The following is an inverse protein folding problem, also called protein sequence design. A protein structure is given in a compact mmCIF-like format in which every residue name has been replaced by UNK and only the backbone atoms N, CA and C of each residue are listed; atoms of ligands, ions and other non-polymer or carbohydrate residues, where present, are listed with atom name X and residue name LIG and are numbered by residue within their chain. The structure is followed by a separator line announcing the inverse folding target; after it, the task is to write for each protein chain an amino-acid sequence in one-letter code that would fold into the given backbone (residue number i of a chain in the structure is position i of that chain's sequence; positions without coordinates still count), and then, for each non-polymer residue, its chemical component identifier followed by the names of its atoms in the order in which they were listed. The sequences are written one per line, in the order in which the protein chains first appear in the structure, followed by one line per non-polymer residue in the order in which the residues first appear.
data_IF_995766906713
#
_entry.id   IF_995766906713
#
_cell.length_a   1.000
_cell.length_b   1.000
_cell.length_c   1.000
_cell.angle_alpha   90.00
_cell.angle_beta   90.00
_cell.angle_gamma   90.00
#
_symmetry.space_group_name_H-M   'P 1'
#
loop_
_entity.id
_entity.type
_entity.pdbx_description
1 polymer ?
#
# COMPACT_ATOMS: atom_id res chain seq x y z
N UNK A 1 -11.52 0.75 14.91
CA UNK A 1 -10.59 1.18 14.78
C UNK A 1 -9.85 1.47 16.12
N UNK A 2 -9.12 0.75 17.20
CA UNK A 2 -9.28 1.07 18.44
C UNK A 2 -8.50 1.97 18.69
N UNK A 3 -8.38 3.47 19.95
CA UNK A 3 -7.84 4.05 20.29
C UNK A 3 -6.25 4.00 20.65
N UNK A 4 -5.14 3.84 20.02
CA UNK A 4 -3.81 3.63 20.29
C UNK A 4 -3.46 4.36 21.53
N UNK A 5 -2.63 4.00 22.28
CA UNK A 5 -2.68 4.90 24.02
C UNK A 5 -1.66 5.80 23.19
N UNK A 6 -0.99 6.24 24.27
CA UNK A 6 -0.20 7.38 24.20
C UNK A 6 1.18 7.02 23.79
N UNK A 7 1.46 5.89 25.05
CA UNK A 7 2.85 4.94 25.50
C UNK A 7 3.17 4.07 23.97
N UNK A 8 1.81 3.53 23.72
CA UNK A 8 2.55 2.81 21.85
C UNK A 8 2.67 3.56 21.22
N UNK A 9 1.78 4.71 20.50
CA UNK A 9 2.58 5.84 19.85
C UNK A 9 4.03 6.41 20.09
N UNK A 10 3.91 6.86 21.12
CA UNK A 10 5.56 7.18 21.61
C UNK A 10 6.42 5.98 21.22
N UNK A 11 6.32 4.55 21.43
CA UNK A 11 7.23 3.48 21.15
C UNK A 11 7.30 3.44 19.53
N UNK A 12 6.61 3.13 19.13
CA UNK A 12 6.12 3.29 17.49
C UNK A 12 6.75 4.09 17.13
N UNK A 13 6.70 5.60 17.71
CA UNK A 13 7.42 7.21 16.94
C UNK A 13 9.28 6.76 17.53
N UNK A 14 9.50 6.47 18.24
CA UNK A 14 10.99 6.06 18.83
C UNK A 14 11.72 5.05 17.67
N UNK A 15 10.62 3.81 17.86
CA UNK A 15 11.14 3.19 16.94
C UNK A 15 11.65 3.23 15.47
N UNK A 16 10.43 4.25 14.66
CA UNK A 16 10.53 4.63 13.34
C UNK A 16 11.99 5.65 13.27
N UNK A 17 11.94 6.36 14.76
CA UNK A 17 13.11 7.19 14.77
C UNK A 17 14.35 6.08 14.39
N UNK A 18 14.22 5.07 15.01
CA UNK A 18 15.79 4.47 15.70
C UNK A 18 15.83 3.69 13.86
N UNK A 19 15.08 3.80 12.51
CA UNK A 19 15.02 2.84 11.45
C UNK A 19 15.84 4.32 10.74
N UNK A 20 15.43 5.23 10.84
CA UNK A 20 16.21 6.42 10.29
C UNK A 20 17.16 6.66 10.57
N UNK A 21 17.66 6.77 12.41
CA UNK A 21 19.18 6.79 12.61
C UNK A 21 19.60 5.83 11.68
N UNK A 22 19.54 4.18 11.41
CA UNK A 22 20.10 3.26 11.25
C UNK A 22 21.25 4.01 9.79
N UNK A 23 20.55 4.50 8.91
CA UNK A 23 21.54 4.82 7.64
C UNK A 23 22.46 5.99 7.74
N UNK A 24 23.01 5.99 8.96
CA UNK A 24 24.52 6.24 9.59
C UNK A 24 24.12 7.97 9.58
N UNK A 25 23.45 8.62 9.20
CA UNK A 25 23.73 9.94 8.98
C UNK A 25 22.88 10.42 10.41
N UNK A 26 22.43 12.44 10.44
CA UNK A 26 21.93 12.61 11.45
C UNK A 26 20.19 12.63 10.77
N UNK A 27 19.34 12.74 11.42
CA UNK A 27 17.97 13.04 10.81
C UNK A 27 17.89 13.43 9.90
N UNK A 28 17.27 13.39 8.48
CA UNK A 28 16.82 14.46 7.64
C UNK A 28 15.73 14.92 8.03
N UNK A 29 15.42 16.24 6.96
CA UNK A 29 14.34 16.89 6.50
C UNK A 29 13.20 16.00 6.28
N UNK A 30 13.39 15.02 5.32
CA UNK A 30 12.41 13.84 4.94
C UNK A 30 12.02 12.92 6.13
N UNK A 31 13.09 12.57 6.89
CA UNK A 31 12.82 11.51 8.10
C UNK A 31 11.92 12.38 9.04
N UNK A 32 12.43 13.88 9.92
CA UNK A 32 11.80 14.64 10.51
C UNK A 32 10.10 14.96 9.86
N UNK A 33 9.85 15.00 9.04
CA UNK A 33 8.50 15.23 8.19
C UNK A 33 8.12 13.83 8.32
N UNK A 34 8.53 13.15 7.99
CA UNK A 34 7.78 11.91 8.18
C UNK A 34 7.38 11.04 9.55
N UNK A 35 8.44 10.78 10.35
CA UNK A 35 8.03 11.24 11.43
C UNK A 35 6.92 12.02 12.35
N UNK A 36 6.93 13.12 11.90
CA UNK A 36 5.91 14.42 12.28
C UNK A 36 4.28 13.86 11.58
N UNK A 37 4.50 13.39 10.53
CA UNK A 37 3.58 13.12 9.88
C UNK A 37 2.53 11.91 10.00
N UNK A 38 3.44 10.66 10.70
CA UNK A 38 3.53 9.65 11.54
C UNK A 38 2.74 10.00 12.37
N UNK A 39 3.12 10.28 13.61
CA UNK A 39 2.67 10.80 14.75
C UNK A 39 1.51 11.62 14.67
N UNK A 40 1.12 12.90 14.11
CA UNK A 40 -0.20 13.41 13.86
C UNK A 40 -1.22 12.45 13.02
N UNK A 41 -0.86 11.97 11.87
CA UNK A 41 -1.80 11.23 11.29
C UNK A 41 -2.41 9.59 11.55
N UNK A 42 -1.04 9.37 11.61
CA UNK A 42 -1.51 7.59 12.47
C UNK A 42 -1.47 7.16 13.33
N UNK A 43 -0.80 8.02 14.25
CA UNK A 43 -0.32 7.26 15.82
C UNK A 43 -1.29 8.42 16.92
N UNK A 44 -1.86 9.57 16.41
CA UNK A 44 -2.50 10.76 16.94
C UNK A 44 -2.01 11.56 18.05
N UNK A 45 -0.63 11.92 17.69
CA UNK A 45 0.40 12.18 18.52
C UNK A 45 0.13 13.64 17.84
N UNK A 46 -0.61 14.59 17.88
CA UNK A 46 0.11 16.17 17.12
C UNK A 46 0.69 16.65 17.82
N UNK A 47 0.99 16.80 19.11
CA UNK A 47 1.95 17.27 20.20
C UNK A 47 3.66 17.18 19.96
N UNK A 48 3.92 15.70 18.99
CA UNK A 48 4.98 15.66 19.03
C UNK A 48 5.99 16.57 17.78
N UNK A 49 6.56 17.80 18.47
CA UNK A 49 7.40 18.41 17.38
C UNK A 49 8.44 18.40 18.06
N UNK A 50 9.30 17.93 18.76
CA UNK A 50 11.06 17.11 18.51
C UNK A 50 10.91 16.10 18.34
N UNK A 51 11.20 15.33 17.18
CA UNK A 51 11.42 14.39 16.96
C UNK A 51 12.80 13.53 17.28
N UNK A 52 13.21 14.79 17.94
CA UNK A 52 14.71 14.74 18.22
C UNK A 52 15.04 14.07 19.92
N UNK A 53 13.82 14.25 20.61
CA UNK A 53 13.46 14.16 21.89
C UNK A 53 12.91 12.80 21.99
N UNK A 54 12.28 12.18 20.73
CA UNK A 54 11.28 10.62 21.08
C UNK A 54 12.57 10.07 21.67
N UNK A 55 12.27 8.86 22.38
CA UNK A 55 12.89 7.94 23.53
C UNK A 55 13.52 7.16 22.20
N UNK A 56 14.68 6.98 22.49
CA UNK A 56 15.42 5.50 21.47
C UNK A 56 14.75 3.99 21.70
N UNK A 57 13.87 3.55 21.31
CA UNK A 57 13.01 2.30 21.60
C UNK A 57 13.72 0.83 20.90
N UNK A 58 14.36 -0.06 21.29
CA UNK A 58 15.28 -1.25 21.00
C UNK A 58 13.79 -2.02 20.18
N UNK A 59 14.03 -2.93 19.40
CA UNK A 59 12.99 -4.24 19.15
C UNK A 59 12.68 -5.20 20.60
N UNK A 60 13.12 -4.92 21.21
CA UNK A 60 12.63 -5.56 22.72
C UNK A 60 11.63 -4.78 23.20
N UNK A 61 11.87 -3.52 23.21
CA UNK A 61 11.26 -2.48 24.28
C UNK A 61 9.93 -2.36 23.54
N UNK A 62 9.67 -2.29 22.13
CA UNK A 62 8.67 -1.86 21.13
C UNK A 62 7.48 -3.53 21.19
N UNK A 63 8.37 -4.47 21.39
CA UNK A 63 8.04 -5.97 21.81
C UNK A 63 6.59 -5.98 22.74
N UNK A 64 7.68 -5.41 24.55
CA UNK A 64 7.21 -5.29 25.48
C UNK A 64 6.19 -4.36 25.54
N UNK A 65 6.20 -2.91 24.92
CA UNK A 65 4.99 -2.07 24.70
C UNK A 65 3.87 -2.61 24.09
N UNK A 66 4.28 -3.58 22.89
CA UNK A 66 2.82 -3.69 22.06
C UNK A 66 2.46 -5.19 22.26
N UNK A 67 2.83 -5.89 23.64
CA UNK A 67 2.68 -7.30 23.93
C UNK A 67 0.66 -7.15 24.34
N UNK A 68 0.57 -8.60 23.40
CA UNK A 68 -0.92 -8.48 23.34
C UNK A 68 -1.87 -7.94 22.36
N UNK A 69 -1.22 -7.20 21.67
CA UNK A 69 -1.18 -6.16 20.64
C UNK A 69 -1.12 -6.68 19.23
N UNK A 70 -1.49 -7.89 18.23
CA UNK A 70 -0.82 -7.98 17.20
C UNK A 70 -1.24 -7.09 15.73
N UNK A 71 -2.25 -6.54 16.01
CA UNK A 71 -2.63 -5.92 15.02
C UNK A 71 -2.10 -5.01 14.86
N UNK A 72 -1.49 -4.09 16.09
CA UNK A 72 -0.84 -2.78 16.02
C UNK A 72 0.79 -3.24 15.92
N UNK A 73 0.97 -4.34 16.10
CA UNK A 73 2.52 -5.10 16.45
C UNK A 73 2.76 -4.93 14.42
N UNK A 74 1.75 -5.54 13.73
CA UNK A 74 1.83 -5.58 12.20
C UNK A 74 1.84 -4.20 11.54
N UNK A 75 0.79 -3.11 12.27
CA UNK A 75 0.82 -1.89 11.51
C UNK A 75 2.26 -1.34 11.89
N UNK A 76 2.52 -1.10 13.22
CA UNK A 76 3.83 -0.99 13.54
C UNK A 76 5.25 -0.88 12.53
N UNK A 77 5.06 -1.97 12.00
CA UNK A 77 6.15 -3.03 10.94
C UNK A 77 6.07 -2.08 9.91
N UNK A 78 4.91 -1.74 9.44
CA UNK A 78 4.23 -0.63 7.97
C UNK A 78 4.84 0.64 8.52
N UNK A 79 4.92 1.11 9.29
CA UNK A 79 5.56 2.21 9.59
C UNK A 79 7.12 2.38 9.94
N UNK A 80 7.12 1.66 10.22
CA UNK A 80 8.93 0.80 9.96
C UNK A 80 9.61 0.80 8.88
N UNK A 81 8.79 0.18 7.77
CA UNK A 81 8.95 -0.08 6.74
C UNK A 81 8.82 1.22 5.83
N UNK A 82 8.29 2.34 6.02
CA UNK A 82 8.26 3.57 5.65
C UNK A 82 9.07 4.37 5.28
N UNK A 83 9.69 4.28 6.95
CA UNK A 83 11.05 4.96 7.30
C UNK A 83 12.50 4.27 6.44
N UNK A 84 12.60 3.07 5.60
CA UNK A 84 13.71 2.55 5.28
C UNK A 84 13.33 3.28 3.71
N UNK A 85 12.42 3.78 3.38
CA UNK A 85 11.65 4.12 1.69
C UNK A 85 12.34 5.97 1.87
N UNK A 86 12.23 6.33 3.23
CA UNK A 86 12.31 7.95 2.91
C UNK A 86 13.92 8.23 2.46
N UNK A 87 13.53 9.50 2.05
CA UNK A 87 15.23 9.79 1.16
C UNK A 87 15.37 9.20 -0.11
N UNK A 88 14.20 8.44 -0.63
CA UNK A 88 14.01 7.74 -2.26
C UNK A 88 15.09 6.98 -2.60
N UNK A 89 15.86 6.17 -1.30
CA UNK A 89 16.75 4.85 -1.40
C UNK A 89 16.29 3.77 -0.71
N UNK A 90 16.35 2.52 -1.18
CA UNK A 90 16.38 1.32 -0.36
C UNK A 90 17.74 1.01 0.55
N UNK A 91 17.70 2.01 1.17
CA UNK A 91 19.09 2.14 2.35
C UNK A 91 18.86 0.38 3.51
N UNK A 92 19.72 -0.37 3.06
CA UNK A 92 20.00 -1.80 3.37
C UNK A 92 20.22 -1.90 5.20
N UNK A 93 20.77 -1.12 6.03
CA UNK A 93 21.03 -0.76 7.27
C UNK A 93 19.74 -0.42 7.37
N UNK A 94 18.92 0.66 7.14
CA UNK A 94 17.07 0.97 7.44
C UNK A 94 16.83 -0.39 7.70
N UNK A 95 16.58 -0.71 6.23
CA UNK A 95 16.12 -2.08 5.92
C UNK A 95 16.46 -3.59 6.83
N UNK A 96 17.35 -3.28 7.28
CA UNK A 96 18.00 -4.58 8.50
C UNK A 96 17.38 -4.03 9.51
N UNK A 97 17.24 -3.11 9.77
CA UNK A 97 16.71 -2.42 11.10
C UNK A 97 15.55 -2.79 11.07
N UNK A 98 14.53 -2.54 10.35
CA UNK A 98 13.30 -3.22 10.07
C UNK A 98 13.08 -4.52 10.05
N UNK A 99 14.04 -5.62 9.62
CA UNK A 99 13.81 -6.80 9.98
C UNK A 99 14.22 -7.11 11.18
N UNK A 100 14.70 -6.51 11.73
CA UNK A 100 15.24 -6.94 13.77
C UNK A 100 13.78 -6.39 14.18
N UNK A 101 12.97 -5.35 13.97
CA UNK A 101 11.93 -5.40 14.74
C UNK A 101 10.55 -6.19 14.45
N UNK A 102 10.61 -6.46 13.24
CA UNK A 102 9.71 -7.52 12.57
C UNK A 102 9.85 -8.88 12.99
N UNK A 103 11.12 -9.05 13.43
CA UNK A 103 11.67 -10.93 13.78
C UNK A 103 11.39 -10.69 15.44
N UNK A 104 11.22 -9.44 16.31
CA UNK A 104 11.45 -8.94 17.80
C UNK A 104 9.67 -9.03 17.77
N UNK A 105 8.77 -8.52 16.53
CA UNK A 105 7.40 -8.50 16.70
C UNK A 105 6.56 -9.62 16.53
N UNK A 106 7.80 -11.05 15.95
CA UNK A 106 6.98 -12.20 15.31
C UNK A 106 6.08 -11.54 14.28
N UNK A 107 6.41 -10.59 13.24
CA UNK A 107 5.64 -10.45 12.08
C UNK A 107 6.77 -10.95 10.90
N UNK A 108 5.21 -11.51 10.02
CA UNK A 108 6.01 -12.20 8.81
C UNK A 108 5.31 -11.39 7.75
N UNK A 109 5.26 -10.81 7.18
CA UNK A 109 4.62 -10.12 5.76
C UNK A 109 5.21 -9.95 4.43
N UNK A 110 4.55 -10.42 3.39
CA UNK A 110 4.92 -10.30 2.40
C UNK A 110 6.05 -9.13 1.44
N UNK A 111 5.34 -7.88 1.32
CA UNK A 111 6.03 -6.61 1.51
C UNK A 111 7.38 -6.84 2.60
N UNK A 112 7.73 -7.22 2.91
CA UNK A 112 9.25 -7.04 3.41
C UNK A 112 9.85 -7.94 2.99
N UNK A 113 9.53 -9.10 2.00
CA UNK A 113 10.39 -9.96 1.11
C UNK A 113 10.62 -8.97 0.54
N UNK A 114 9.03 -8.71 -0.14
CA UNK A 114 9.19 -7.57 -1.71
C UNK A 114 10.47 -6.58 -1.51
N UNK A 115 10.41 -5.79 -0.42
CA UNK A 115 11.60 -4.73 0.08
C UNK A 115 12.75 -5.41 -0.15
N UNK A 116 13.21 -6.95 0.76
CA UNK A 116 14.76 -7.04 1.04
C UNK A 116 14.47 -7.23 -0.85
N UNK A 117 14.14 -7.81 -1.78
CA UNK A 117 14.43 -8.20 -2.85
C UNK A 117 14.80 -7.08 -3.68
N UNK A 118 13.78 -6.15 -3.44
CA UNK A 118 14.23 -4.82 -4.25
C UNK A 118 15.38 -4.24 -4.08
N UNK A 119 15.39 -4.06 -2.79
CA UNK A 119 17.08 -3.60 -1.76
C UNK A 119 18.46 -4.52 -2.49
N UNK A 120 18.27 -5.77 -2.71
CA UNK A 120 18.90 -6.90 -3.27
C UNK A 120 19.57 -7.00 -4.98
N UNK A 121 18.61 -6.03 -5.15
CA UNK A 121 18.75 -5.45 -6.65
C UNK A 121 17.92 -6.48 -7.80
N UNK A 122 17.16 -7.06 -7.39
CA UNK A 122 16.17 -8.10 -8.06
C UNK A 122 14.75 -6.83 -8.02
N UNK A 123 15.27 -5.64 -8.18
CA UNK A 123 13.40 -5.06 -8.52
C UNK A 123 12.48 -5.52 -9.41
N UNK A 124 13.00 -6.16 -10.66
CA UNK A 124 11.77 -6.47 -11.56
C UNK A 124 11.39 -7.76 -11.07
N UNK A 125 12.03 -8.52 -10.29
CA UNK A 125 11.11 -9.82 -9.53
C UNK A 125 10.34 -9.25 -8.43
N UNK A 126 10.41 -8.30 -7.80
CA UNK A 126 9.79 -7.62 -6.50
C UNK A 126 8.50 -7.17 -6.95
N UNK A 127 8.54 -6.16 -8.31
CA UNK A 127 7.43 -5.89 -9.26
C UNK A 127 6.91 -6.49 -9.66
N UNK A 128 7.32 -7.97 -10.66
CA UNK A 128 6.28 -9.10 -10.99
C UNK A 128 5.59 -9.81 -9.67
N UNK A 129 6.20 -9.99 -8.49
CA UNK A 129 5.90 -10.53 -7.13
C UNK A 129 4.25 -10.18 -7.28
N UNK A 130 4.60 -8.41 -6.69
CA UNK A 130 3.72 -7.83 -6.35
C UNK A 130 2.35 -7.55 -6.82
N UNK A 131 2.84 -7.34 -8.30
CA UNK A 131 1.86 -7.21 -9.25
C UNK A 131 0.72 -8.43 -9.18
N UNK A 132 1.37 -9.74 -9.19
CA UNK A 132 0.36 -10.87 -8.80
C UNK A 132 -0.37 -11.05 -7.83
N UNK A 133 0.37 -10.57 -6.60
CA UNK A 133 -0.38 -10.86 -5.51
C UNK A 133 -1.42 -9.74 -5.17
N UNK A 134 -1.25 -8.54 -5.83
CA UNK A 134 -2.52 -7.25 -5.85
C UNK A 134 -3.59 -8.13 -6.88
N UNK A 135 -2.70 -8.88 -8.30
CA UNK A 135 -3.92 -9.04 -8.88
C UNK A 135 -4.54 -10.72 -7.99
N UNK A 136 -4.20 -11.02 -7.30
CA UNK A 136 -4.86 -12.52 -6.66
C UNK A 136 -5.82 -11.71 -5.67
N UNK A 137 -5.92 -10.59 -5.21
CA UNK A 137 -6.46 -10.13 -4.31
C UNK A 137 -7.81 -9.42 -4.85
N UNK A 138 -7.33 -8.63 -6.06
CA UNK A 138 -8.11 -8.07 -6.81
C UNK A 138 -9.60 -9.18 -7.20
N UNK A 139 -9.13 -10.32 -8.03
CA UNK A 139 -10.08 -11.97 -8.06
C UNK A 139 -10.61 -12.50 -7.07
N UNK A 140 -10.02 -12.14 -5.85
CA UNK A 140 -10.24 -13.29 -4.34
C UNK A 140 -9.73 -14.38 -4.64
N UNK A 141 -8.95 -14.70 -5.82
CA UNK A 141 -8.18 -16.29 -5.80
C UNK A 141 -6.83 -16.16 -6.14
N UNK A 142 -6.00 -17.09 -6.21
CA UNK A 142 -4.84 -17.47 -6.91
C UNK A 142 -5.11 -17.32 -8.53
N UNK A 143 -4.50 -16.26 -8.97
CA UNK A 143 -4.10 -15.82 -10.36
C UNK A 143 -3.53 -17.10 -10.89
N UNK A 144 -2.63 -17.92 -10.53
CA UNK A 144 -1.76 -18.85 -11.34
C UNK A 144 -1.95 -19.43 -12.58
N UNK A 145 -1.69 -19.35 -13.82
CA UNK A 145 -1.78 -19.05 -14.61
C UNK A 145 -2.35 -18.15 -15.76
N UNK A 146 -3.15 -17.26 -14.95
CA UNK A 146 -3.82 -15.90 -15.41
C UNK A 146 -2.64 -15.24 -15.86
N UNK A 147 -2.85 -14.39 -17.19
CA UNK A 147 -2.84 -13.32 -17.71
C UNK A 147 -3.00 -11.92 -17.20
N UNK A 148 -2.47 -10.95 -16.18
CA UNK A 148 -3.48 -9.90 -15.65
C UNK A 148 -3.53 -8.86 -16.91
N UNK A 149 -2.55 -8.89 -17.99
CA UNK A 149 -2.91 -8.11 -18.53
C UNK A 149 -4.02 -7.96 -19.68
N UNK A 150 -4.25 -9.29 -19.96
CA UNK A 150 -5.50 -9.95 -21.04
C UNK A 150 -6.87 -9.84 -19.88
N UNK A 151 -6.03 -10.31 -18.62
CA UNK A 151 -7.39 -10.40 -17.67
C UNK A 151 -7.96 -9.04 -17.56
N UNK A 152 -7.24 -8.15 -16.97
CA UNK A 152 -7.89 -6.78 -17.03
C UNK A 152 -8.17 -5.60 -18.37
N UNK A 153 -7.83 -6.14 -19.50
CA UNK A 153 -8.27 -5.26 -21.01
C UNK A 153 -8.17 -6.35 -21.47
N UNK A 154 -9.26 -7.15 -21.84
CA UNK A 154 -9.53 -8.58 -22.13
C UNK A 154 -9.93 -8.06 -24.03
N UNK A 155 -10.13 -6.83 -24.64
CA UNK A 155 -10.58 -6.74 -24.95
C UNK A 155 -9.87 -5.87 -26.78
N UNK A 156 -8.72 -6.53 -26.02
CA UNK A 156 -7.43 -5.78 -27.32
C UNK A 156 -7.81 -6.96 -28.54
N UNK A 157 -7.23 -5.99 -29.81
CA UNK A 157 -6.72 -6.75 -31.11
C UNK A 157 -8.08 -7.80 -31.40
N UNK A 158 -8.10 -8.99 -31.68
CA UNK A 158 -9.43 -9.62 -31.78
C UNK A 158 -10.67 -9.78 -31.15
N UNK A 159 -10.02 -9.51 -29.98
CA UNK A 159 -11.46 -9.86 -28.56
C UNK A 159 -12.26 -8.72 -28.52
N UNK A 160 -12.62 -7.63 -29.40
CA UNK A 160 -13.21 -6.19 -29.39
C UNK A 160 -14.56 -6.76 -29.42
N UNK A 161 -15.31 -6.63 -28.69
CA UNK A 161 -16.88 -6.74 -28.14
C UNK A 161 -17.79 -5.24 -28.75
N UNK A 162 -18.01 -5.53 -30.20
CA UNK A 162 -18.65 -3.95 -30.62
C UNK A 162 -20.37 -3.68 -29.98
N UNK A 163 -20.31 -4.95 -29.77
CA UNK A 163 -21.77 -5.57 -29.44
C UNK A 163 -21.95 -4.87 -27.82
N UNK A 164 -21.34 -5.47 -27.01
CA UNK A 164 -20.77 -5.00 -25.57
C UNK A 164 -21.08 -3.65 -25.20
N UNK A 165 -19.78 -3.19 -26.27
CA UNK A 165 -19.88 -1.41 -26.50
C UNK A 165 -20.85 -0.31 -26.82
N UNK A 166 -21.72 -0.90 -27.36
CA UNK A 166 -23.39 -0.06 -27.82
C UNK A 166 -24.07 -0.60 -26.95
N UNK A 167 -24.13 -2.15 -26.04
CA UNK A 167 -25.02 -2.14 -25.12
C UNK A 167 -24.81 -1.05 -23.78
N UNK A 168 -23.45 -0.82 -23.85
CA UNK A 168 -23.16 0.34 -22.04
C UNK A 168 -23.49 1.46 -23.10
N UNK A 169 -23.06 2.09 -24.39
CA UNK A 169 -23.44 3.47 -24.94
C UNK A 169 -25.06 3.48 -24.82
N UNK A 170 -25.89 2.35 -24.92
CA UNK A 170 -27.41 2.80 -25.06
C UNK A 170 -28.06 3.02 -23.88
N UNK A 171 -27.37 3.12 -22.37
CA UNK A 171 -27.40 3.18 -21.56
C UNK A 171 -27.50 4.80 -21.11
N UNK A 172 -26.83 5.34 -21.89
CA UNK A 172 -26.93 6.58 -22.03
C UNK A 172 -28.73 7.24 -22.84
N UNK A 173 -28.97 6.65 -22.97
CA UNK A 173 -30.97 6.94 -23.55
C UNK A 173 -31.63 6.68 -22.18
N UNK A 174 -31.37 5.73 -21.54
CA UNK A 174 -31.92 5.69 -19.79
C UNK A 174 -32.27 7.24 -19.19
N UNK A 175 -33.56 7.18 -18.36
CA UNK A 175 -34.10 8.34 -17.56
C UNK A 175 -32.73 8.70 -16.64
N UNK A 176 -32.59 9.96 -16.42
CA UNK A 176 -32.16 10.35 -15.20
C UNK A 176 -32.51 10.06 -14.21
N UNK A 177 -31.81 9.71 -12.97
CA UNK A 177 -31.60 8.67 -11.60
C UNK A 177 -31.91 7.43 -12.10
N UNK A 178 -31.56 6.93 -13.19
CA UNK A 178 -31.26 5.29 -13.40
C UNK A 178 -30.07 5.14 -13.15
N UNK A 179 -29.31 3.87 -12.07
CA UNK A 179 -28.14 3.62 -12.26
C UNK A 179 -27.32 3.36 -13.18
N UNK A 180 -27.90 2.78 -14.78
CA UNK A 180 -27.55 2.53 -16.27
C UNK A 180 -27.09 3.99 -16.85
N UNK A 181 -27.99 5.01 -16.02
CA UNK A 181 -27.48 6.72 -16.78
C UNK A 181 -26.39 7.05 -15.94
N UNK A 182 -26.32 6.91 -14.74
CA UNK A 182 -24.89 7.14 -13.86
C UNK A 182 -23.38 6.79 -14.16
N UNK A 183 -24.24 5.37 -14.45
CA UNK A 183 -22.63 4.47 -14.66
C UNK A 183 -22.74 5.12 -16.24
N UNK A 184 -22.88 5.16 -17.13
CA UNK A 184 -22.96 6.36 -18.12
C UNK A 184 -22.37 7.15 -18.21
N UNK A 185 -23.25 8.00 -17.61
CA UNK A 185 -22.65 9.96 -17.51
C UNK A 185 -20.67 10.02 -16.98
N UNK A 186 -20.85 8.79 -15.96
CA UNK A 186 -19.70 9.12 -15.09
C UNK A 186 -18.12 8.20 -16.34
N UNK A 187 -18.87 7.90 -16.77
CA UNK A 187 -17.23 6.99 -17.88
C UNK A 187 -17.26 8.01 -19.08
N UNK A 188 -18.13 8.77 -19.66
CA UNK A 188 -18.45 9.76 -20.62
C UNK A 188 -17.20 10.94 -19.68
N UNK A 189 -17.87 11.50 -18.59
CA UNK A 189 -16.89 12.48 -17.82
C UNK A 189 -15.61 12.38 -17.76
N UNK A 190 -15.16 11.13 -17.38
CA UNK A 190 -14.09 10.67 -17.05
C UNK A 190 -13.09 10.10 -18.37
N UNK A 191 -13.69 10.25 -19.58
CA UNK A 191 -13.30 9.91 -20.90
C UNK A 191 -12.95 8.29 -20.84
N UNK A 192 -13.85 7.37 -20.24
CA UNK A 192 -13.40 6.01 -20.07
C UNK A 192 -14.15 4.60 -21.06
N UNK A 193 -13.58 4.21 -21.82
CA UNK A 193 -13.94 3.44 -22.97
C UNK A 193 -14.79 2.73 -22.01
N UNK A 194 -15.83 1.96 -22.60
CA UNK A 194 -16.54 1.15 -22.39
C UNK A 194 -16.52 -0.31 -22.43
N UNK A 195 -17.08 -1.44 -21.92
CA UNK A 195 -16.82 -2.85 -21.79
C UNK A 195 -16.99 -2.98 -23.67
N UNK A 196 -15.72 -4.39 -24.25
CA UNK A 196 -16.39 -4.04 -25.25
C UNK A 196 -15.02 -3.18 -26.13
N UNK A 197 -14.99 -1.86 -25.68
CA UNK A 197 -13.66 -1.05 -26.53
C UNK A 197 -12.27 -1.90 -26.57
N UNK A 198 -11.64 -1.69 -27.49
CA UNK A 198 -9.93 -2.74 -27.28
C UNK A 198 -9.16 -1.71 -26.14
N UNK A 199 -9.47 -0.76 -25.85
CA UNK A 199 -8.87 0.30 -24.66
C UNK A 199 -9.43 -0.15 -22.94
N UNK A 200 -10.72 -0.76 -23.41
CA UNK A 200 -11.52 -0.92 -22.00
C UNK A 200 -11.03 -1.83 -20.65
N UNK A 201 -11.17 -1.84 -19.81
CA UNK A 201 -11.00 -1.97 -18.59
C UNK A 201 -12.40 -3.56 -18.80
N UNK A 202 -12.16 -4.94 -17.91
CA UNK A 202 -13.25 -5.70 -18.04
C UNK A 202 -13.85 -5.63 -17.23
N UNK A 203 -15.39 -5.73 -17.76
CA UNK A 203 -16.47 -5.48 -17.28
C UNK A 203 -16.84 -6.09 -15.47
N UNK A 204 -16.46 -6.93 -15.23
CA UNK A 204 -16.19 -7.17 -14.01
C UNK A 204 -14.90 -6.81 -13.04
N UNK A 205 -14.06 -5.84 -13.43
CA UNK A 205 -13.52 -5.52 -12.95
C UNK A 205 -13.85 -3.71 -12.69
N UNK A 206 -14.06 -3.05 -14.12
CA UNK A 206 -14.60 -1.82 -14.25
C UNK A 206 -15.65 -1.21 -13.21
N UNK A 207 -16.79 -2.49 -13.41
CA UNK A 207 -18.04 -2.04 -12.78
C UNK A 207 -18.04 -2.30 -11.33
N UNK A 208 -18.69 -1.33 -10.36
CA UNK A 208 -18.31 -1.33 -9.23
C UNK A 208 -19.85 -2.48 -8.82
N UNK A 209 -19.31 -3.45 -7.87
CA UNK A 209 -19.87 -4.55 -7.19
C UNK A 209 -20.82 -4.16 -5.84
#
# INVERSE_FOLDING_TARGET
MRAIGHRESDAILGAMRQVALAGGHALTWADTTSLRAAGRYLLRRPDVSDVGALPAVAPRDLLSTLKGEPELAREAVKYLAIMALVDGALDHKKMARVLDYARALDVEADYLTDLVEAASGHLEWAIADMWRKNFDSVVSRSSQGLDPNKWIRPYRGSNADPALAARYEAMGKLPQNTFGKALWDFDKRNGYPFPGDPEALNASFGTPH
#
